data_IF_400809697234
#
_entry.id   IF_400809697234
#
_cell.length_a   1.000
_cell.length_b   1.000
_cell.length_c   1.000
_cell.angle_alpha   90.00
_cell.angle_beta   90.00
_cell.angle_gamma   90.00
#
_symmetry.space_group_name_H-M   'P 1'
#
loop_
_entity.id
_entity.type
_entity.pdbx_description
1 polymer ?
#
# COMPACT_ATOMS: atom_id res chain seq x y z
N UNK A 1 -26.79 29.01 -9.43
CA UNK A 1 -26.79 27.98 -10.51
C UNK A 1 -26.37 26.48 -9.10
N UNK A 2 -27.56 26.32 -8.58
CA UNK A 2 -26.73 25.15 -7.49
C UNK A 2 -26.50 23.93 -7.98
N UNK A 3 -25.18 23.65 -7.85
CA UNK A 3 -24.75 22.49 -8.11
C UNK A 3 -25.04 20.92 -7.04
N UNK A 4 -25.61 20.11 -7.93
CA UNK A 4 -26.25 18.86 -7.07
C UNK A 4 -25.27 18.06 -6.83
N UNK A 5 -24.96 17.76 -5.33
CA UNK A 5 -24.32 16.79 -5.01
C UNK A 5 -25.25 15.48 -5.19
N UNK A 6 -24.78 14.31 -6.11
CA UNK A 6 -25.50 13.53 -6.29
C UNK A 6 -25.18 12.55 -4.98
N UNK A 7 -25.98 12.14 -4.36
CA UNK A 7 -26.24 11.37 -3.23
C UNK A 7 -24.91 9.50 -3.80
N UNK A 8 -24.17 9.81 -3.08
CA UNK A 8 -23.05 8.18 -3.31
C UNK A 8 -23.98 7.47 -2.22
N UNK A 9 -24.62 6.48 -3.24
CA UNK A 9 -25.45 5.23 -2.29
C UNK A 9 -24.70 4.71 -1.74
N UNK A 10 -25.08 4.14 -0.58
CA UNK A 10 -24.26 3.35 0.31
C UNK A 10 -24.21 1.99 -0.61
N UNK A 11 -22.28 1.98 -0.08
CA UNK A 11 -22.34 0.43 -0.59
C UNK A 11 -22.96 -0.72 -0.11
N UNK A 12 -23.92 -1.29 -0.46
CA UNK A 12 -24.21 -2.85 0.73
C UNK A 12 -23.22 -3.36 1.17
N UNK A 13 -22.66 -3.32 2.29
CA UNK A 13 -21.88 -4.33 2.32
C UNK A 13 -22.97 -5.71 2.66
N UNK A 14 -22.41 -6.29 2.01
CA UNK A 14 -22.93 -8.18 1.84
C UNK A 14 -22.15 -8.93 2.39
N UNK A 15 -22.69 -9.27 3.60
CA UNK A 15 -22.29 -10.03 4.81
C UNK A 15 -21.93 -11.51 4.47
N UNK A 16 -20.79 -11.79 3.93
CA UNK A 16 -20.45 -13.39 3.79
C UNK A 16 -20.14 -14.07 4.77
N UNK A 17 -20.77 -15.58 4.55
CA UNK A 17 -20.15 -16.14 5.75
C UNK A 17 -18.40 -15.75 5.86
N UNK A 18 -17.44 -16.54 6.84
CA UNK A 18 -16.14 -16.39 7.10
C UNK A 18 -15.47 -17.60 6.22
N UNK A 19 -14.57 -17.64 5.35
CA UNK A 19 -14.39 -18.12 4.13
C UNK A 19 -13.49 -19.01 5.12
N UNK A 20 -13.91 -20.99 4.59
CA UNK A 20 -12.92 -21.80 4.87
C UNK A 20 -12.03 -22.07 3.56
N UNK A 21 -10.34 -21.51 4.52
CA UNK A 21 -9.11 -21.62 4.15
C UNK A 21 -8.49 -22.82 4.75
N UNK A 22 -7.89 -23.84 3.37
CA UNK A 22 -6.89 -24.99 3.86
C UNK A 22 -5.89 -25.16 5.08
N UNK A 23 -6.08 -25.33 5.58
CA UNK A 23 -4.99 -25.47 6.37
C UNK A 23 -4.42 -24.30 7.76
N UNK A 24 -5.60 -23.61 7.96
CA UNK A 24 -5.75 -22.03 8.48
C UNK A 24 -7.23 -22.25 9.38
N UNK A 25 -6.92 -21.89 10.70
CA UNK A 25 -8.37 -21.11 11.14
C UNK A 25 -8.13 -19.88 10.86
N UNK A 26 -9.36 -19.18 10.30
CA UNK A 26 -9.90 -17.81 9.93
C UNK A 26 -10.44 -17.24 11.52
N UNK A 27 -9.75 -16.46 11.74
CA UNK A 27 -10.16 -15.72 13.11
C UNK A 27 -11.36 -14.51 13.06
N UNK A 28 -10.40 -13.72 12.11
CA UNK A 28 -11.42 -12.59 12.27
C UNK A 28 -11.45 -11.51 10.58
N UNK A 29 -12.05 -10.43 10.26
CA UNK A 29 -11.37 -9.59 9.11
C UNK A 29 -10.69 -8.82 10.07
N UNK A 30 -9.75 -8.10 9.20
CA UNK A 30 -8.93 -7.30 9.56
C UNK A 30 -8.31 -6.00 8.95
N UNK A 31 -9.42 -6.13 7.64
CA UNK A 31 -9.21 -5.11 6.76
C UNK A 31 -9.69 -5.66 5.36
N UNK A 32 -10.66 -4.24 4.91
CA UNK A 32 -11.06 -4.18 3.73
C UNK A 32 -10.65 -3.17 2.64
N UNK A 33 -10.78 -4.13 1.05
CA UNK A 33 -10.34 -2.83 -0.03
C UNK A 33 -11.19 -3.03 -0.94
N UNK A 34 -10.82 -2.48 -2.15
CA UNK A 34 -11.76 -2.35 -3.21
C UNK A 34 -12.07 -3.66 -3.69
N UNK A 35 -10.77 -4.73 -3.56
CA UNK A 35 -10.51 -5.79 -4.46
C UNK A 35 -10.45 -7.00 -3.10
N UNK A 36 -11.09 -6.85 -2.54
CA UNK A 36 -11.55 -8.51 -1.18
C UNK A 36 -11.23 -8.01 0.12
N UNK A 37 -11.07 -8.62 0.74
CA UNK A 37 -11.08 -8.76 2.72
C UNK A 37 -9.97 -9.80 3.12
N UNK A 38 -9.26 -8.48 4.51
CA UNK A 38 -8.22 -9.23 4.44
C UNK A 38 -8.30 -9.89 6.14
N UNK A 39 -7.82 -11.30 6.07
CA UNK A 39 -9.04 -11.97 7.84
C UNK A 39 -7.21 -12.23 8.01
N UNK A 40 -7.31 -12.40 9.68
CA UNK A 40 -6.06 -12.81 10.53
C UNK A 40 -6.77 -14.35 10.59
N UNK A 41 -5.11 -14.91 10.04
CA UNK A 41 -5.55 -16.22 10.48
C UNK A 41 -4.54 -17.12 10.85
N UNK A 42 -4.68 -18.59 11.76
CA UNK A 42 -3.93 -18.87 12.38
C UNK A 42 -3.43 -20.27 11.41
N UNK A 43 -1.87 -20.50 11.01
CA UNK A 43 -1.96 -21.62 10.43
C UNK A 43 -1.75 -23.14 11.19
N UNK A 44 -2.02 -24.19 10.71
CA UNK A 44 -1.32 -25.34 11.66
C UNK A 44 -0.25 -25.50 12.18
N UNK A 45 0.98 -24.70 11.82
CA UNK A 45 1.98 -24.51 12.58
C UNK A 45 2.12 -23.65 13.96
N UNK A 46 0.74 -22.98 14.20
CA UNK A 46 0.66 -21.97 14.93
C UNK A 46 1.15 -20.49 14.56
N UNK A 47 1.21 -20.48 13.20
CA UNK A 47 1.69 -18.89 12.89
C UNK A 47 0.94 -17.75 12.53
N UNK A 48 0.65 -16.95 12.93
CA UNK A 48 0.05 -15.92 12.79
C UNK A 48 -0.02 -15.55 10.80
N UNK A 49 -0.93 -15.70 10.01
CA UNK A 49 -0.83 -15.15 9.01
C UNK A 49 -2.04 -13.93 8.47
N UNK A 50 -2.21 -12.96 7.00
CA UNK A 50 -3.09 -12.29 6.75
C UNK A 50 -3.62 -13.23 5.89
N UNK A 51 -4.57 -13.17 5.50
CA UNK A 51 -5.42 -13.93 4.39
C UNK A 51 -6.31 -12.90 3.45
N UNK A 52 -6.05 -12.93 2.78
CA UNK A 52 -6.54 -11.85 1.47
C UNK A 52 -7.65 -12.69 0.70
N UNK A 53 -8.83 -12.37 0.60
CA UNK A 53 -9.75 -13.11 -0.14
C UNK A 53 -10.74 -12.09 -1.25
N UNK A 54 -10.34 -12.66 -2.23
CA UNK A 54 -11.12 -12.04 -3.65
C UNK A 54 -11.75 -12.62 -4.48
N UNK A 55 -13.36 -11.58 -4.09
CA UNK A 55 -13.99 -12.58 -4.53
C UNK A 55 -14.50 -12.29 -6.01
N UNK A 56 -15.08 -13.17 -6.71
CA UNK A 56 -15.36 -13.36 -8.09
C UNK A 56 -17.12 -11.64 -8.32
N UNK A 57 -17.83 -12.00 -7.15
CA UNK A 57 -18.63 -10.98 -7.46
C UNK A 57 -17.90 -8.89 -7.35
N UNK A 58 -16.87 -9.30 -7.04
CA UNK A 58 -16.42 -7.52 -6.82
C UNK A 58 -15.57 -7.33 -7.80
N UNK A 59 -16.00 -7.57 -9.11
CA UNK A 59 -15.43 -7.68 -10.35
C UNK A 59 -16.75 -7.49 -11.23
N UNK A 60 -16.64 -6.75 -12.28
CA UNK A 60 -17.55 -6.19 -13.36
C UNK A 60 -17.89 -7.55 -14.61
N UNK A 61 -16.56 -8.29 -14.59
CA UNK A 61 -16.34 -9.57 -15.26
C UNK A 61 -15.70 -10.14 -15.04
N UNK A 62 -15.19 -11.57 -15.57
CA UNK A 62 -14.61 -12.81 -15.31
C UNK A 62 -13.19 -12.22 -15.67
N UNK A 63 -12.67 -11.80 -17.01
CA UNK A 63 -11.89 -11.46 -17.31
C UNK A 63 -10.94 -10.33 -16.30
N UNK A 64 -11.20 -9.41 -15.50
CA UNK A 64 -11.05 -8.46 -15.04
C UNK A 64 -10.34 -9.24 -13.25
N UNK A 65 -11.00 -9.97 -13.07
CA UNK A 65 -10.98 -11.35 -11.79
C UNK A 65 -9.62 -12.07 -11.83
N UNK A 66 -10.03 -12.94 -13.51
CA UNK A 66 -8.64 -13.89 -13.65
C UNK A 66 -7.49 -13.06 -14.12
N UNK A 67 -7.49 -12.07 -14.72
CA UNK A 67 -6.19 -11.30 -14.74
C UNK A 67 -5.93 -10.63 -13.26
N UNK A 68 -6.45 -10.33 -12.50
CA UNK A 68 -5.85 -10.05 -11.08
C UNK A 68 -5.35 -11.41 -10.31
N UNK A 69 -6.23 -12.44 -10.54
CA UNK A 69 -5.32 -13.66 -10.29
C UNK A 69 -4.18 -14.21 -10.84
N UNK A 70 -4.38 -14.11 -12.27
CA UNK A 70 -2.88 -13.87 -12.89
C UNK A 70 -1.74 -13.17 -12.65
N UNK A 71 -1.66 -12.06 -12.06
CA UNK A 71 -0.96 -11.12 -11.94
C UNK A 71 -0.72 -11.46 -9.78
N UNK A 72 -1.08 -11.96 -9.28
CA UNK A 72 -0.79 -12.65 -7.94
C UNK A 72 -0.06 -13.56 -8.55
N UNK A 73 -0.13 -14.30 -9.06
CA UNK A 73 0.64 -15.53 -9.29
C UNK A 73 2.09 -15.08 -10.10
N UNK A 74 1.91 -13.87 -10.74
CA UNK A 74 3.32 -13.36 -11.83
C UNK A 74 4.18 -12.95 -10.08
N UNK A 75 3.16 -12.04 -9.21
CA UNK A 75 3.92 -11.31 -8.30
C UNK A 75 5.05 -11.91 -7.04
N UNK A 76 4.30 -13.13 -6.89
CA UNK A 76 4.41 -14.10 -5.54
C UNK A 76 6.19 -14.53 -5.35
N UNK A 77 6.80 -15.00 -6.94
CA UNK A 77 7.70 -15.32 -7.06
C UNK A 77 9.16 -14.33 -7.20
N UNK A 78 8.38 -13.16 -6.99
CA UNK A 78 8.96 -11.39 -7.42
C UNK A 78 9.23 -11.18 -5.88
N UNK A 79 8.05 -11.32 -4.78
CA UNK A 79 8.01 -10.33 -3.94
C UNK A 79 8.46 -11.01 -2.45
N UNK A 80 8.62 -12.65 -3.12
CA UNK A 80 10.05 -13.39 -2.40
C UNK A 80 11.79 -13.03 -2.07
N UNK A 81 11.62 -12.41 -3.39
CA UNK A 81 13.31 -11.78 -3.56
C UNK A 81 13.37 -10.68 -2.94
N UNK A 82 12.81 -9.84 -2.07
CA UNK A 82 12.97 -8.37 -1.63
C UNK A 82 12.20 -8.08 -0.05
N UNK A 83 13.03 -7.79 0.81
CA UNK A 83 12.52 -7.61 2.07
C UNK A 83 11.43 -6.60 2.22
N UNK A 84 11.39 -5.48 1.12
CA UNK A 84 10.77 -4.39 1.14
C UNK A 84 9.11 -4.88 0.21
N UNK A 85 8.93 -5.96 0.28
CA UNK A 85 7.44 -6.27 -0.37
C UNK A 85 6.98 -7.14 0.87
N UNK A 86 5.47 -6.95 0.51
CA UNK A 86 4.98 -8.38 1.69
C UNK A 86 5.50 -9.44 0.62
N UNK A 87 5.45 -10.63 1.26
CA UNK A 87 5.78 -12.25 0.94
C UNK A 87 4.24 -12.34 0.84
N UNK A 88 4.13 -13.67 -0.56
CA UNK A 88 2.97 -14.26 -0.55
C UNK A 88 4.01 -15.36 -0.13
N UNK A 89 2.87 -16.44 0.85
CA UNK A 89 3.43 -17.46 1.23
C UNK A 89 2.42 -18.76 0.72
N UNK A 90 1.03 -18.68 0.15
CA UNK A 90 0.42 -19.46 -0.94
C UNK A 90 -0.80 -18.62 -1.84
N UNK A 91 -1.04 -19.06 -2.68
CA UNK A 91 -2.07 -18.98 -3.56
C UNK A 91 -2.64 -20.11 -3.67
N UNK A 92 -3.83 -19.81 -3.39
CA UNK A 92 -5.11 -20.43 -3.32
C UNK A 92 -6.04 -20.60 -4.06
N UNK A 93 -6.92 -21.73 -4.74
CA UNK A 93 -8.62 -21.40 -5.74
C UNK A 93 -8.92 -22.73 -5.77
N UNK A 94 -9.88 -23.33 -5.29
CA UNK A 94 -10.91 -24.48 -5.39
C UNK A 94 -10.79 -25.12 -6.87
N UNK A 95 -11.26 -24.72 -7.45
CA UNK A 95 -11.66 -24.61 -9.28
C UNK A 95 -12.07 -23.49 -9.87
N UNK A 96 -11.90 -23.56 -11.49
CA UNK A 96 -12.52 -22.76 -11.84
C UNK A 96 -13.22 -21.78 -11.83
N UNK A 97 -13.84 -22.49 -11.32
CA UNK A 97 -15.45 -22.43 -10.97
C UNK A 97 -15.59 -21.45 -9.66
N UNK A 98 -14.66 -21.46 -8.74
CA UNK A 98 -14.87 -21.24 -7.06
C UNK A 98 -15.63 -19.83 -7.47
N UNK A 99 -16.12 -18.74 -6.29
CA UNK A 99 -16.60 -17.80 -6.04
C UNK A 99 -16.00 -17.05 -5.90
N UNK A 100 -14.50 -17.52 -5.24
CA UNK A 100 -13.39 -16.66 -4.62
C UNK A 100 -11.94 -17.39 -5.24
N UNK A 101 -10.56 -16.52 -5.01
CA UNK A 101 -9.62 -17.16 -4.84
C UNK A 101 -8.78 -16.56 -3.52
N UNK A 102 -7.88 -17.08 -3.00
CA UNK A 102 -7.34 -16.49 -2.23
C UNK A 102 -5.60 -16.26 -1.89
N UNK A 103 -4.75 -15.72 -0.97
CA UNK A 103 -3.90 -15.90 -0.86
C UNK A 103 -3.68 -15.86 0.78
N UNK A 104 -2.11 -16.42 1.28
CA UNK A 104 -1.58 -16.56 2.20
C UNK A 104 -0.56 -15.60 2.07
N UNK A 105 -0.46 -14.61 3.05
CA UNK A 105 0.92 -13.89 3.24
C UNK A 105 1.07 -13.74 4.78
N UNK A 106 2.62 -13.24 4.72
CA UNK A 106 2.92 -12.67 6.22
C UNK A 106 2.06 -11.49 7.07
N UNK A 107 2.11 -11.87 8.69
CA UNK A 107 1.05 -11.05 8.86
C UNK A 107 1.90 -9.75 9.01
N UNK A 108 1.50 -8.19 9.45
CA UNK A 108 1.52 -7.23 9.45
C UNK A 108 1.86 -7.01 11.10
N UNK A 109 3.11 -6.64 11.62
CA UNK A 109 3.37 -6.12 13.20
C UNK A 109 2.11 -5.78 13.74
N UNK A 110 1.59 -5.53 14.77
CA UNK A 110 0.55 -5.15 15.73
C UNK A 110 0.81 -3.06 16.15
N UNK A 111 0.06 -2.19 15.98
CA UNK A 111 0.30 -1.05 15.57
C UNK A 111 1.05 -0.57 17.48
N UNK A 112 -0.08 -1.38 18.51
CA UNK A 112 0.81 -1.19 19.87
C UNK A 112 1.84 -2.11 20.17
N UNK A 113 1.53 -3.37 19.72
CA UNK A 113 2.72 -4.39 20.96
C UNK A 113 3.41 -4.93 19.81
N UNK A 114 3.62 -4.67 18.79
CA UNK A 114 4.64 -4.54 17.71
C UNK A 114 4.46 -6.16 16.68
N UNK A 115 5.32 -7.07 17.63
CA UNK A 115 5.67 -8.52 16.93
C UNK A 115 4.48 -9.47 17.66
N UNK A 116 4.44 -9.28 19.15
CA UNK A 116 3.06 -9.39 19.57
C UNK A 116 1.65 -9.83 19.22
N UNK A 117 0.84 -11.14 19.06
CA UNK A 117 -0.26 -10.84 18.07
C UNK A 117 -1.03 -11.33 19.17
N UNK A 118 -2.40 -10.30 19.82
CA UNK A 118 -3.44 -11.03 20.53
C UNK A 118 -4.48 -10.50 19.89
N UNK A 119 -5.26 -12.08 19.31
CA UNK A 119 -6.00 -11.83 17.64
C UNK A 119 -7.17 -10.78 18.33
N UNK A 120 -7.62 -10.56 19.43
CA UNK A 120 -9.19 -9.88 19.31
C UNK A 120 -8.72 -8.49 19.39
N UNK A 121 -7.71 -8.16 19.56
CA UNK A 121 -7.02 -6.45 19.78
C UNK A 121 -6.29 -6.13 18.83
N UNK A 122 -5.77 -7.01 17.74
CA UNK A 122 -5.26 -6.69 16.98
C UNK A 122 -5.37 -5.67 15.58
N UNK A 123 -4.44 -4.88 15.39
CA UNK A 123 -4.83 -3.53 14.65
C UNK A 123 -3.43 -3.84 13.50
N UNK A 124 -3.39 -3.76 12.24
CA UNK A 124 -2.16 -3.87 11.20
C UNK A 124 -1.33 -2.54 11.78
N UNK A 125 0.13 -2.67 11.65
CA UNK A 125 0.82 -1.78 12.03
C UNK A 125 0.75 -1.11 10.38
N UNK A 126 0.53 -0.06 10.02
CA UNK A 126 0.89 0.82 8.73
C UNK A 126 1.20 2.28 8.87
N UNK A 127 1.66 2.98 7.89
CA UNK A 127 2.20 4.01 7.93
C UNK A 127 0.94 5.28 8.18
N UNK A 128 -0.34 4.83 7.88
CA UNK A 128 -1.72 5.47 8.36
C UNK A 128 -1.63 5.42 9.46
N UNK A 129 -1.19 4.12 10.59
CA UNK A 129 -1.78 3.90 11.77
C UNK A 129 -0.72 5.17 12.59
N UNK A 130 0.37 4.85 12.24
CA UNK A 130 1.52 5.69 12.86
C UNK A 130 1.28 7.08 12.81
N UNK A 131 0.80 7.56 11.52
CA UNK A 131 0.17 8.93 11.74
C UNK A 131 -1.06 8.85 12.40
N UNK A 132 -1.63 8.30 12.64
CA UNK A 132 -2.91 8.42 13.28
C UNK A 132 -2.50 8.78 14.52
N UNK A 133 -1.91 7.52 15.51
CA UNK A 133 -0.99 7.54 16.67
C UNK A 133 0.10 8.59 16.89
N UNK A 134 0.33 9.46 16.29
CA UNK A 134 1.34 10.55 16.36
C UNK A 134 0.08 12.05 16.08
N UNK A 135 -1.16 11.83 15.98
CA UNK A 135 -2.22 12.81 15.95
C UNK A 135 -1.97 13.54 14.71
N UNK A 136 -1.65 12.93 13.72
CA UNK A 136 -1.18 13.73 12.11
C UNK A 136 -0.07 14.78 12.35
N UNK A 137 0.75 14.69 13.72
CA UNK A 137 1.70 15.48 13.24
C UNK A 137 3.19 15.20 12.72
N UNK A 138 4.25 15.61 12.38
CA UNK A 138 4.99 15.71 11.50
C UNK A 138 5.89 14.16 12.23
N UNK A 139 6.25 13.25 11.44
CA UNK A 139 6.96 12.31 11.79
C UNK A 139 8.48 12.68 12.04
N UNK A 140 9.24 11.75 13.20
CA UNK A 140 10.79 12.23 13.15
C UNK A 140 11.64 11.65 11.69
N UNK A 141 12.31 13.19 11.63
CA UNK A 141 12.58 12.89 10.39
C UNK A 141 13.26 11.91 10.01
N UNK A 142 14.28 11.12 10.53
CA UNK A 142 14.98 10.04 10.45
C UNK A 142 14.49 8.80 10.39
N UNK A 143 12.96 8.64 10.85
CA UNK A 143 12.03 7.57 10.57
C UNK A 143 11.53 7.68 8.91
N UNK A 144 11.20 9.04 8.48
CA UNK A 144 10.93 9.55 7.56
C UNK A 144 12.01 9.04 6.21
N UNK A 145 13.03 9.46 6.47
CA UNK A 145 14.16 8.94 5.78
C UNK A 145 14.29 7.67 5.49
N UNK A 146 14.54 6.68 6.93
CA UNK A 146 14.94 5.39 6.68
C UNK A 146 13.49 4.30 5.70
N UNK A 147 12.08 5.17 6.05
CA UNK A 147 11.19 4.27 5.85
C UNK A 147 11.05 5.05 3.94
N UNK A 148 11.68 6.24 3.52
CA UNK A 148 11.53 6.61 2.24
C UNK A 148 12.80 5.91 1.55
N UNK A 149 13.62 5.60 1.73
CA UNK A 149 14.99 4.99 1.19
C UNK A 149 14.60 3.59 1.06
N UNK A 150 14.05 2.77 2.35
CA UNK A 150 14.16 1.26 2.14
C UNK A 150 12.64 0.58 1.23
N UNK A 151 11.58 1.87 1.36
CA UNK A 151 10.40 1.66 0.01
C UNK A 151 10.88 2.26 -1.34
N UNK A 152 11.88 3.40 -1.34
CA UNK A 152 12.63 3.19 -3.09
C UNK A 152 13.44 2.24 -2.97
N UNK A 153 14.28 1.68 -2.62
CA UNK A 153 14.78 0.19 -3.06
C UNK A 153 13.63 -0.47 -3.17
N UNK A 154 12.45 -1.04 -2.68
CA UNK A 154 11.46 -1.76 -3.33
C UNK A 154 11.12 -1.68 -3.94
N UNK A 155 10.80 -0.45 -4.40
CA UNK A 155 10.07 0.32 -5.77
C UNK A 155 11.12 -0.12 -7.41
N UNK A 156 12.33 0.71 -6.60
CA UNK A 156 13.59 0.30 -7.65
C UNK A 156 13.59 -1.72 -8.13
N UNK A 157 13.55 -2.44 -7.52
CA UNK A 157 13.48 -3.77 -7.86
C UNK A 157 12.26 -3.58 -8.36
N UNK A 158 11.07 -4.03 -8.12
CA UNK A 158 9.75 -3.77 -8.39
C UNK A 158 9.69 -3.46 -10.20
N UNK A 159 10.00 -2.03 -10.35
CA UNK A 159 10.76 -1.46 -11.53
C UNK A 159 11.53 -2.65 -12.30
N UNK A 160 12.53 -2.87 -11.61
CA UNK A 160 13.65 -3.48 -12.43
C UNK A 160 12.61 -5.12 -13.01
N UNK A 161 11.80 -5.78 -12.22
CA UNK A 161 11.14 -6.66 -13.05
C UNK A 161 9.93 -6.50 -14.12
N UNK A 162 9.76 -5.27 -14.19
CA UNK A 162 8.82 -4.42 -15.19
C UNK A 162 7.69 -4.60 -14.84
N UNK A 163 6.70 -3.98 -13.05
CA UNK A 163 5.87 -4.46 -12.64
C UNK A 163 6.27 -3.06 -11.77
N UNK A 164 4.78 -2.08 -11.85
CA UNK A 164 4.22 -1.13 -11.04
C UNK A 164 3.44 -1.58 -10.10
N UNK A 165 3.47 -0.55 -8.69
CA UNK A 165 2.61 -1.00 -7.55
C UNK A 165 1.19 -0.38 -7.87
N UNK A 166 1.06 1.00 -8.23
CA UNK A 166 -0.10 1.47 -9.03
C UNK A 166 -1.36 2.08 -7.44
N UNK A 167 -0.98 1.61 -6.51
CA UNK A 167 -1.32 2.47 -5.13
C UNK A 167 -0.65 2.43 -4.10
N UNK A 168 0.25 3.41 -3.90
CA UNK A 168 1.28 3.44 -2.84
C UNK A 168 0.80 4.50 -2.04
N UNK A 169 0.19 4.21 -0.99
CA UNK A 169 -0.58 5.19 -0.14
C UNK A 169 -0.10 4.87 1.68
N UNK A 170 -0.02 5.40 3.00
CA UNK A 170 0.12 5.54 4.03
C UNK A 170 -0.40 3.82 4.22
N UNK A 171 -1.73 3.24 4.12
CA UNK A 171 -2.38 2.42 4.19
C UNK A 171 -1.78 1.18 3.57
N UNK A 172 -1.08 1.50 2.70
CA UNK A 172 -0.48 0.17 1.85
C UNK A 172 1.16 -0.07 2.25
N UNK A 173 1.56 1.02 3.21
CA UNK A 173 2.75 0.31 3.91
C UNK A 173 2.28 -0.27 4.77
N UNK A 174 2.72 -1.82 5.01
CA UNK A 174 2.89 -1.97 6.68
C UNK A 174 4.28 -2.79 6.89
N UNK A 175 3.89 -2.78 8.60
CA UNK A 175 5.54 -3.33 8.65
C UNK A 175 5.32 -4.70 9.44
N UNK A 176 6.62 -5.34 9.32
CA UNK A 176 6.89 -6.56 9.41
C UNK A 176 8.11 -6.87 10.31
N UNK A 177 8.17 -6.87 11.26
CA UNK A 177 9.71 -7.30 12.16
C UNK A 177 9.94 -5.74 12.18
N UNK A 178 9.54 -4.83 12.36
CA UNK A 178 9.80 -3.05 12.52
C UNK A 178 10.14 -2.85 10.81
N UNK A 179 10.34 -3.97 9.98
CA UNK A 179 10.38 -3.27 8.56
C UNK A 179 9.33 -2.86 7.58
N UNK A 180 9.43 -1.04 7.02
CA UNK A 180 8.22 -1.10 6.32
C UNK A 180 8.39 -1.50 4.72
N UNK A 181 7.22 -2.39 4.25
CA UNK A 181 6.69 -2.98 3.36
C UNK A 181 5.85 -2.65 2.54
N UNK A 182 6.03 -2.63 0.97
CA UNK A 182 4.69 -2.46 -0.19
C UNK A 182 4.04 -3.75 0.18
N UNK A 183 2.68 -2.88 0.62
CA UNK A 183 1.56 -4.37 0.97
C UNK A 183 0.32 -3.84 -0.74
N UNK A 184 -0.58 -4.80 -0.50
CA UNK A 184 -2.09 -4.35 -1.14
C UNK A 184 -1.62 -4.57 -2.94
N UNK A 185 -1.27 -6.11 -3.21
CA UNK A 185 -0.64 -6.01 -4.43
C UNK A 185 -1.83 -6.29 -5.39
N UNK A 186 -3.21 -6.06 -5.18
CA UNK A 186 -4.21 -6.52 -6.14
C UNK A 186 -3.94 -5.58 -7.43
N UNK A 187 -3.17 -4.64 -7.22
CA UNK A 187 -3.18 -3.46 -9.07
C UNK A 187 -2.06 -3.74 -9.44
N UNK A 188 -0.89 -4.54 -8.53
CA UNK A 188 0.21 -4.55 -9.24
C UNK A 188 0.31 -5.46 -10.36
N UNK A 189 0.88 -4.29 -11.67
CA UNK A 189 0.62 -4.84 -13.28
C UNK A 189 1.87 -4.87 -14.09
N UNK A 190 1.97 -5.29 -15.04
CA UNK A 190 2.76 -4.86 -16.03
C UNK A 190 2.51 -3.85 -16.93
N UNK A 191 4.21 -2.37 -17.16
CA UNK A 191 3.77 -1.59 -17.93
C UNK A 191 2.88 -0.94 -18.46
N UNK A 192 1.87 -2.05 -19.42
CA UNK A 192 1.52 -1.93 -20.57
C UNK A 192 0.03 -2.16 -20.25
N UNK A 193 -0.37 -2.50 -19.05
CA UNK A 193 -1.54 -2.39 -18.53
C UNK A 193 -2.16 -1.29 -18.31
N UNK A 194 -3.22 -0.36 -18.68
CA UNK A 194 -3.23 0.64 -18.44
C UNK A 194 -4.90 0.68 -17.82
N UNK A 195 -4.85 0.28 -16.42
CA UNK A 195 -6.25 0.76 -15.78
C UNK A 195 -6.26 2.04 -14.70
N UNK A 196 -7.02 2.83 -14.76
CA UNK A 196 -7.03 4.06 -14.24
C UNK A 196 -7.71 3.42 -12.63
N UNK A 197 -6.67 3.11 -12.04
CA UNK A 197 -6.87 2.61 -10.67
C UNK A 197 -6.16 3.20 -10.03
N UNK A 198 -6.19 3.73 -8.35
CA UNK A 198 -5.37 4.64 -7.56
C UNK A 198 -6.54 5.25 -6.68
N UNK A 199 -5.25 5.98 -5.46
CA UNK A 199 -6.18 6.85 -4.86
C UNK A 199 -5.72 8.40 -5.13
N UNK A 200 -7.15 9.03 -4.69
CA UNK A 200 -6.66 10.31 -4.90
C UNK A 200 -6.06 11.16 -4.60
N UNK A 201 -5.40 11.67 -5.15
CA UNK A 201 -3.93 12.66 -4.50
C UNK A 201 -2.69 11.96 -3.97
N UNK A 202 -2.50 10.62 -4.76
CA UNK A 202 -1.49 10.61 -4.80
C UNK A 202 -1.32 9.87 -6.17
N UNK A 203 -1.77 10.35 -7.20
CA UNK A 203 -2.26 9.72 -8.98
C UNK A 203 -1.73 10.95 -9.42
N UNK A 204 -0.41 11.20 -10.18
CA UNK A 204 -0.37 11.94 -10.46
C UNK A 204 -1.04 13.04 -12.06
N UNK A 205 -1.03 13.96 -12.49
CA UNK A 205 -1.77 14.50 -13.78
C UNK A 205 -1.94 14.03 -15.07
N UNK A 206 -0.48 12.71 -15.08
CA UNK A 206 -0.60 12.23 -16.51
C UNK A 206 -0.92 10.84 -16.00
N UNK A 207 -1.79 10.43 -14.92
CA UNK A 207 -2.44 9.42 -14.59
C UNK A 207 -1.52 8.15 -13.99
N UNK A 208 -2.28 6.98 -13.84
CA UNK A 208 -1.96 6.43 -13.03
C UNK A 208 -0.32 5.06 -13.76
N UNK A 209 0.02 4.08 -13.18
CA UNK A 209 0.76 3.02 -13.73
C UNK A 209 1.59 3.13 -14.42
N UNK A 210 2.20 4.34 -14.61
CA UNK A 210 3.90 4.05 -14.78
C UNK A 210 5.09 4.33 -13.52
N UNK A 211 5.93 3.73 -13.67
CA UNK A 211 7.07 3.73 -12.75
C UNK A 211 6.98 5.25 -12.34
N UNK A 212 7.21 6.42 -12.88
CA UNK A 212 6.73 7.77 -12.59
C UNK A 212 5.34 8.00 -11.07
N UNK A 213 4.43 7.47 -11.74
CA UNK A 213 3.14 7.66 -10.90
C UNK A 213 3.66 6.61 -9.84
N UNK A 214 4.22 5.55 -9.48
CA UNK A 214 4.65 5.29 -8.08
C UNK A 214 5.90 6.08 -7.01
N UNK A 215 6.59 6.58 -8.12
CA UNK A 215 7.65 7.41 -7.88
C UNK A 215 7.12 8.51 -7.15
N UNK A 216 6.06 9.41 -7.97
CA UNK A 216 5.19 10.45 -7.36
C UNK A 216 4.13 10.40 -5.96
N UNK A 217 3.60 8.59 -5.57
CA UNK A 217 2.63 8.51 -4.86
C UNK A 217 3.93 8.30 -3.68
N UNK A 218 5.13 7.36 -3.91
CA UNK A 218 5.57 7.49 -2.52
C UNK A 218 6.24 8.45 -2.10
N UNK A 219 7.10 9.94 -2.97
CA UNK A 219 6.77 11.02 -2.50
C UNK A 219 5.76 11.95 -1.74
N UNK A 220 4.50 11.57 -2.41
CA UNK A 220 3.19 12.06 -1.75
C UNK A 220 2.85 11.42 0.17
N UNK A 221 3.58 10.21 -0.05
CA UNK A 221 3.72 9.42 1.32
C UNK A 221 4.31 10.40 1.91
N UNK A 222 5.82 10.22 1.81
CA UNK A 222 6.72 11.28 2.35
C UNK A 222 6.19 12.44 2.83
N UNK A 223 5.78 13.27 1.73
CA UNK A 223 5.33 14.31 2.10
C UNK A 223 4.27 14.56 3.37
N UNK A 224 2.97 13.76 3.07
CA UNK A 224 2.19 13.30 4.74
C UNK A 224 3.01 12.99 5.30
N UNK A 225 3.62 12.08 5.88
CA UNK A 225 4.22 11.51 7.31
C UNK A 225 5.53 12.78 7.73
N UNK A 226 6.27 13.64 6.65
CA UNK A 226 7.36 14.33 7.59
C UNK A 226 6.33 15.95 7.43
N UNK A 227 5.85 16.14 6.99
CA UNK A 227 5.15 17.33 7.22
C UNK A 227 3.27 17.47 8.59
N UNK A 228 3.04 16.47 8.41
CA UNK A 228 1.89 15.75 9.03
C UNK A 228 0.59 16.59 8.27
N UNK A 229 0.77 17.46 6.84
CA UNK A 229 -0.42 17.67 6.13
C UNK A 229 -0.60 16.64 5.20
N UNK A 230 -2.28 16.49 4.65
CA UNK A 230 -2.86 15.91 3.66
C UNK A 230 -1.66 16.72 2.40
N UNK A 231 -2.00 15.07 1.82
CA UNK A 231 -1.10 14.96 0.35
C UNK A 231 -1.98 15.87 -0.82
N UNK A 232 -3.71 16.20 -0.24
CA UNK A 232 -4.00 17.52 -1.12
C UNK A 232 -3.71 18.76 -1.05
N UNK A 233 -2.83 19.07 0.33
CA UNK A 233 -2.07 20.42 0.93
C UNK A 233 -0.77 20.89 0.19
N UNK A 234 -0.53 19.45 -0.47
CA UNK A 234 0.92 19.77 -0.81
C UNK A 234 1.40 20.92 -2.10
N UNK A 235 1.98 21.78 -2.32
CA UNK A 235 3.11 21.64 -1.35
C UNK A 235 3.40 22.44 0.25
N UNK A 236 2.13 22.82 0.49
CA UNK A 236 2.16 23.50 1.84
C UNK A 236 3.44 22.85 2.76
N UNK A 237 4.18 23.92 3.60
CA UNK A 237 4.91 23.50 4.67
C UNK A 237 4.25 22.96 6.10
N UNK A 238 4.82 22.47 7.06
CA UNK A 238 4.10 21.94 8.05
C UNK A 238 4.52 23.55 9.03
N UNK A 239 3.31 23.48 9.80
CA UNK A 239 3.36 24.73 10.48
C UNK A 239 4.35 24.91 11.71
N UNK A 240 5.11 23.82 12.36
CA UNK A 240 6.18 24.22 13.11
C UNK A 240 8.13 23.85 12.09
N UNK A 241 8.21 24.08 11.66
CA UNK A 241 9.99 24.09 10.81
C UNK A 241 10.68 23.76 11.98
N UNK A 242 11.45 22.46 11.88
CA UNK A 242 12.50 21.85 12.88
C UNK A 242 13.60 23.15 12.90
N UNK A 243 14.37 23.60 13.61
CA UNK A 243 15.57 24.32 14.03
C UNK A 243 16.86 23.38 13.74
N UNK A 244 17.98 24.76 13.54
CA UNK A 244 19.33 24.33 13.74
C UNK A 244 19.49 23.36 12.89
N UNK A 245 20.73 22.32 12.86
CA UNK A 245 20.90 21.25 11.61
C UNK A 245 20.00 20.28 11.57
N UNK A 246 18.72 19.78 12.35
CA UNK A 246 17.69 19.33 11.47
C UNK A 246 16.91 19.88 10.32
N UNK A 247 16.95 21.42 10.62
CA UNK A 247 16.41 22.39 9.51
C UNK A 247 16.70 22.16 8.42
N UNK A 248 18.27 21.93 8.27
CA UNK A 248 18.84 22.09 6.75
C UNK A 248 18.74 20.18 6.50
N UNK A 249 18.64 19.33 7.06
CA UNK A 249 18.33 17.83 6.32
C UNK A 249 17.13 17.49 6.30
N UNK A 250 15.84 18.73 6.67
CA UNK A 250 14.52 18.59 6.20
C UNK A 250 14.54 19.43 5.24
N UNK A 251 15.03 20.16 5.29
CA UNK A 251 15.35 20.81 3.60
C UNK A 251 15.35 20.00 2.64
N UNK A 252 16.91 19.51 2.49
CA UNK A 252 17.17 18.90 1.65
C UNK A 252 16.17 17.64 1.48
N UNK A 253 15.32 17.20 1.89
CA UNK A 253 14.75 15.74 2.02
C UNK A 253 13.14 16.18 1.38
N UNK A 254 12.62 17.30 1.78
CA UNK A 254 11.69 18.43 1.03
C UNK A 254 12.03 18.56 -0.54
N UNK A 255 13.40 19.30 -0.58
CA UNK A 255 13.58 19.40 -1.86
C UNK A 255 13.27 17.82 -2.70
N UNK A 256 13.52 17.05 -2.33
CA UNK A 256 14.31 15.49 -2.78
C UNK A 256 11.89 15.27 -3.16
N UNK A 257 11.52 15.96 -2.06
CA UNK A 257 9.92 15.33 -2.19
C UNK A 257 9.31 16.30 -3.29
N UNK A 258 9.75 17.38 -3.40
CA UNK A 258 8.97 18.60 -3.92
C UNK A 258 9.43 17.82 -5.58
N UNK A 259 11.05 17.09 -6.08
CA UNK A 259 11.35 17.09 -7.18
C UNK A 259 10.46 16.17 -7.73
N UNK A 260 10.38 15.09 -7.02
CA UNK A 260 9.57 13.74 -7.16
C UNK A 260 8.06 13.78 -7.50
N UNK A 261 7.75 14.91 -7.19
CA UNK A 261 5.94 15.33 -6.38
C UNK A 261 5.69 16.28 -7.64
N UNK A 262 6.58 16.24 -8.38
CA UNK A 262 5.84 17.64 -9.05
C UNK A 262 5.46 17.22 -10.37
N UNK A 263 4.33 17.79 -10.54
CA UNK A 263 2.99 17.37 -11.22
C UNK A 263 3.17 17.60 -12.80
N UNK A 264 4.36 17.84 -13.46
CA UNK A 264 4.31 18.77 -14.99
C UNK A 264 5.56 17.65 -14.83
N UNK A 265 5.54 16.62 -15.81
CA UNK A 265 6.63 15.86 -16.10
C UNK A 265 7.92 16.22 -16.94
N UNK A 266 7.67 17.54 -17.62
CA UNK A 266 8.94 18.48 -18.04
C UNK A 266 9.44 19.26 -16.62
N UNK A 267 9.08 19.20 -16.03
CA UNK A 267 9.82 20.22 -14.84
C UNK A 267 10.18 19.25 -13.40
N UNK A 268 10.57 17.50 -14.15
CA UNK A 268 9.70 16.48 -12.76
C UNK A 268 11.83 16.50 -13.01
N UNK A 269 12.37 16.01 -12.12
CA UNK A 269 14.27 16.20 -12.23
C UNK A 269 13.79 14.67 -11.50
N UNK A 270 13.20 14.16 -10.98
CA UNK A 270 13.15 12.56 -9.99
C UNK A 270 12.00 12.19 -10.59
N UNK A 271 12.63 11.55 -11.50
CA UNK A 271 11.27 10.81 -12.55
C UNK A 271 11.45 9.24 -11.45
N UNK A 272 12.41 8.51 -11.56
CA UNK A 272 12.85 6.94 -11.15
C UNK A 272 13.13 6.70 -9.55
N UNK A 273 13.07 5.55 -9.41
CA UNK A 273 13.04 4.92 -8.12
C UNK A 273 14.60 4.63 -7.94
N UNK A 274 15.04 4.81 -8.98
CA UNK A 274 17.10 5.12 -8.72
C UNK A 274 17.24 6.13 -7.96
N UNK A 275 16.80 7.00 -8.55
CA UNK A 275 17.26 8.34 -8.09
C UNK A 275 16.57 9.13 -6.75
N UNK A 276 15.46 8.62 -6.29
CA UNK A 276 14.92 8.34 -4.99
C UNK A 276 15.55 7.64 -4.36
N UNK A 277 16.26 6.34 -3.87
CA UNK A 277 16.78 5.99 -3.57
C UNK A 277 18.09 6.35 -2.80
#
# INVERSE_FOLDING_TARGET
MSGGNLPTLPVKRVVRPTPSIPDHEVVRQIGSGAYGEVWLAKSLTGAWRAVKIVWREDFEDERSFNREFEGILQYEPIARNHPGLVHILHVGRHDQDSPFYYYVMELGDDARTGVHITPDEYIPRTLQTDKKFSGNKPLPLDYCLEVGSQLAHALLYLHSKNLTHRDIKPANVIFVNGRPKLADIGLVAHLDQRSFVGTEGFIPPDGPGTRRADVYALAKVLYEISTGKDRMDFPELPDDLPEGTVRKKWQAFNTIICQAAEPRIEECSIDSAEELA
#
